data_IF_527267237324
#
_entry.id   IF_527267237324
#
_cell.length_a   1.000
_cell.length_b   1.000
_cell.length_c   1.000
_cell.angle_alpha   90.00
_cell.angle_beta   90.00
_cell.angle_gamma   90.00
#
_symmetry.space_group_name_H-M   'P 1'
#
loop_
_entity.id
_entity.type
_entity.pdbx_description
1 polymer ?
#
# COMPACT_ATOMS: atom_id res chain seq x y z
N UNK A 1 3.40 11.44 -8.79
CA UNK A 1 4.53 10.28 -9.44
C UNK A 1 3.20 8.61 -8.88
N UNK A 2 2.90 8.26 -7.39
CA UNK A 2 2.26 7.38 -7.83
C UNK A 2 0.64 7.30 -7.78
N UNK A 3 -0.39 8.13 -7.65
CA UNK A 3 -1.29 8.68 -8.44
C UNK A 3 -1.49 8.20 -9.81
N UNK A 4 -0.54 9.17 -10.58
CA UNK A 4 0.10 8.82 -12.06
C UNK A 4 0.08 7.98 -12.63
N UNK A 5 0.96 6.73 -11.62
CA UNK A 5 1.02 5.34 -12.04
C UNK A 5 0.03 4.69 -12.24
N UNK A 6 -0.80 4.34 -11.17
CA UNK A 6 -2.33 4.01 -11.34
C UNK A 6 -3.41 4.70 -11.98
N UNK A 7 -3.11 5.49 -12.62
CA UNK A 7 -4.57 6.48 -13.41
C UNK A 7 -4.70 5.78 -14.66
N UNK A 8 -3.82 4.72 -15.13
CA UNK A 8 -4.26 4.08 -16.52
C UNK A 8 -4.75 2.95 -16.35
N UNK A 9 -5.49 2.10 -17.02
CA UNK A 9 -6.58 1.36 -16.81
C UNK A 9 -5.31 -0.23 -17.13
N UNK A 10 -5.51 -0.47 -16.12
CA UNK A 10 -4.08 -2.12 -16.55
C UNK A 10 -2.73 -1.93 -15.61
N UNK A 11 -2.49 -0.19 -15.44
CA UNK A 11 -1.81 -0.15 -14.51
C UNK A 11 -1.62 -0.05 -13.32
N UNK A 12 -0.38 -1.06 -12.35
CA UNK A 12 -0.08 -0.97 -11.22
C UNK A 12 1.36 -1.38 -11.06
N UNK A 13 1.30 -0.78 -9.75
CA UNK A 13 2.26 -0.14 -9.14
C UNK A 13 3.55 -0.91 -8.09
N UNK A 14 4.36 -0.90 -8.47
CA UNK A 14 5.75 -1.29 -7.77
C UNK A 14 5.88 -0.28 -6.80
N UNK A 15 5.95 -0.28 -5.10
CA UNK A 15 6.58 0.58 -4.45
C UNK A 15 8.05 -0.07 -3.68
N UNK A 16 9.12 0.23 -3.79
CA UNK A 16 10.25 -0.44 -2.95
C UNK A 16 11.18 0.45 -2.64
N UNK A 17 11.74 0.15 -1.90
CA UNK A 17 13.11 0.54 -0.69
C UNK A 17 13.48 0.04 0.38
N UNK A 18 14.43 0.57 0.97
CA UNK A 18 14.80 -0.17 2.21
C UNK A 18 13.77 -0.31 3.61
N UNK A 19 14.08 -1.14 4.52
CA UNK A 19 13.13 -1.13 5.71
C UNK A 19 12.51 -0.15 6.37
N UNK A 20 11.05 -0.28 6.83
CA UNK A 20 11.04 0.83 7.88
C UNK A 20 10.63 2.21 6.99
N UNK A 21 11.04 2.50 6.24
CA UNK A 21 10.66 3.73 5.21
C UNK A 21 9.35 3.97 5.06
N UNK A 22 8.37 3.70 5.64
CA UNK A 22 6.71 3.10 5.39
C UNK A 22 5.92 3.53 4.05
N UNK A 23 7.01 2.61 3.42
CA UNK A 23 6.21 2.15 2.13
C UNK A 23 4.61 1.29 2.08
N UNK A 24 4.26 1.00 2.87
CA UNK A 24 2.86 -0.19 2.96
C UNK A 24 2.10 1.11 3.22
N UNK A 25 2.62 2.30 4.62
CA UNK A 25 2.13 3.26 4.68
C UNK A 25 1.85 4.17 3.65
N UNK A 26 2.30 4.32 2.30
CA UNK A 26 2.36 4.61 1.50
C UNK A 26 1.43 4.53 0.65
N UNK A 27 1.42 2.88 0.53
CA UNK A 27 0.28 2.64 -0.61
C UNK A 27 -1.09 2.44 0.31
N UNK A 28 -1.16 2.32 1.75
CA UNK A 28 -2.21 2.42 1.89
C UNK A 28 -3.37 3.58 2.34
N UNK A 29 -1.87 4.89 2.31
CA UNK A 29 -2.87 5.94 2.29
C UNK A 29 -3.07 6.34 0.76
N UNK A 30 -2.44 6.29 -0.22
CA UNK A 30 -2.70 6.40 -1.62
C UNK A 30 -3.93 5.67 -1.83
N UNK A 31 -4.64 4.44 -1.29
CA UNK A 31 -5.78 3.59 -1.86
C UNK A 31 -6.72 4.21 -1.06
N UNK A 32 -6.73 4.90 0.42
CA UNK A 32 -7.58 5.33 1.57
C UNK A 32 -7.97 7.05 0.86
N UNK A 33 -7.48 7.42 -0.22
CA UNK A 33 -7.64 8.66 -0.90
C UNK A 33 -8.79 8.77 -2.56
N UNK A 34 -8.83 7.43 -2.89
CA UNK A 34 -9.99 6.75 -3.34
C UNK A 34 -11.05 5.83 -3.00
N UNK A 35 -12.38 6.55 -3.18
CA UNK A 35 -13.65 6.55 -3.27
C UNK A 35 -13.80 5.25 -3.76
N UNK A 36 -13.67 4.13 -2.94
CA UNK A 36 -13.82 2.75 -2.93
C UNK A 36 -15.14 2.21 -2.65
N UNK A 37 -16.14 1.15 -3.44
CA UNK A 37 -16.85 0.83 -2.75
C UNK A 37 -16.20 -0.59 -2.02
N UNK A 38 -15.30 -1.15 -1.96
CA UNK A 38 -14.53 -1.95 -0.98
C UNK A 38 -13.79 -1.20 0.07
N UNK A 39 -13.35 -1.81 1.02
CA UNK A 39 -11.81 -1.75 1.35
C UNK A 39 -10.93 -2.44 0.54
N UNK A 40 -9.53 -1.27 0.40
CA UNK A 40 -8.29 -2.51 0.33
C UNK A 40 -8.26 -3.93 0.97
N UNK A 41 -8.02 -5.11 -0.11
CA UNK A 41 -7.36 -5.94 0.13
C UNK A 41 -5.84 -6.34 1.07
N UNK A 42 -5.42 -6.30 1.76
CA UNK A 42 -3.64 -6.28 2.45
C UNK A 42 -3.81 -7.89 2.90
N UNK A 43 -2.42 -8.24 1.57
CA UNK A 43 -2.09 -9.75 2.00
C UNK A 43 -0.47 -9.30 1.92
N UNK A 44 -0.28 -10.09 3.41
CA UNK A 44 1.41 -10.41 3.73
C UNK A 44 2.02 -11.56 2.79
N UNK A 45 3.31 -10.93 2.17
CA UNK A 45 3.95 -12.52 1.86
C UNK A 45 4.99 -13.31 2.85
N UNK A 46 5.14 -14.46 2.88
CA UNK A 46 6.24 -15.51 3.61
C UNK A 46 6.63 -16.21 2.69
N UNK A 47 7.95 -16.78 2.82
CA UNK A 47 8.63 -17.48 1.74
C UNK A 47 8.10 -18.59 1.48
N UNK A 48 6.70 -18.96 1.74
CA UNK A 48 6.18 -20.13 1.22
C UNK A 48 5.26 -19.82 0.19
N UNK A 49 4.71 -18.60 0.15
CA UNK A 49 3.72 -17.63 -0.55
C UNK A 49 4.09 -18.14 -2.67
N UNK A 50 3.11 -18.47 -2.73
CA UNK A 50 2.91 -18.58 -4.37
C UNK A 50 1.85 -17.51 -4.65
N UNK A 51 1.81 -17.09 -6.06
CA UNK A 51 0.95 -15.97 -6.79
C UNK A 51 -0.48 -16.61 -6.44
N UNK A 52 -0.77 -17.94 -6.72
CA UNK A 52 -1.90 -18.66 -6.88
C UNK A 52 -2.75 -18.83 -5.39
N UNK A 53 -1.60 -18.98 -4.05
CA UNK A 53 -1.89 -18.79 -2.87
C UNK A 53 -2.41 -17.50 -2.06
N UNK A 54 -2.11 -16.79 -2.95
CA UNK A 54 -2.38 -14.93 -2.64
C UNK A 54 -3.06 -14.76 -3.18
N UNK A 55 -3.68 -15.07 -4.62
CA UNK A 55 -4.93 -15.00 -5.24
C UNK A 55 -6.11 -15.53 -4.30
N UNK A 56 -5.52 -16.33 -4.05
CA UNK A 56 -7.31 -17.52 -3.13
C UNK A 56 -7.09 -16.85 -2.52
N UNK A 57 -6.04 -16.54 -1.51
CA UNK A 57 -6.49 -15.72 -0.14
C UNK A 57 -7.35 -13.81 -0.42
N UNK A 58 -7.07 -13.25 -1.40
CA UNK A 58 -7.62 -12.10 -1.72
C UNK A 58 -8.99 -12.32 -1.84
N UNK A 59 -9.24 -13.66 -2.74
CA UNK A 59 -10.80 -13.61 -3.13
C UNK A 59 -11.55 -14.10 -2.39
N UNK A 60 -10.86 -14.61 -1.38
CA UNK A 60 -11.37 -15.31 -0.23
C UNK A 60 -11.99 -14.20 1.32
N UNK A 61 -10.72 -13.08 1.31
CA UNK A 61 -11.40 -12.05 1.95
C UNK A 61 -12.41 -11.39 1.65
N UNK A 62 -12.11 -10.92 0.40
CA UNK A 62 -12.89 -10.00 -0.44
C UNK A 62 -14.16 -10.56 -0.60
N UNK A 63 -14.76 -11.75 -0.20
CA UNK A 63 -16.08 -12.34 -0.14
C UNK A 63 -16.51 -12.46 1.46
N UNK A 64 -15.68 -12.57 1.63
CA UNK A 64 -15.98 -12.15 3.33
C UNK A 64 -16.64 -11.12 3.87
N UNK A 65 -15.71 -9.85 3.62
CA UNK A 65 -15.78 -8.34 3.40
C UNK A 65 -17.02 -8.31 2.73
N UNK A 66 -17.63 -8.48 1.84
CA UNK A 66 -18.96 -8.38 1.03
C UNK A 66 -20.24 -8.63 1.86
N UNK A 67 -19.92 -10.27 2.57
CA UNK A 67 -21.45 -10.93 2.82
C UNK A 67 -21.55 -9.80 4.44
N UNK A 68 -20.76 -9.49 5.05
CA UNK A 68 -20.26 -8.39 6.16
C UNK A 68 -21.22 -7.28 5.91
N UNK A 69 -21.36 -6.91 5.14
CA UNK A 69 -22.16 -5.45 4.08
C UNK A 69 -23.66 -5.99 4.04
N UNK A 70 -23.23 -7.14 3.61
CA UNK A 70 -24.84 -7.91 3.01
C UNK A 70 -25.86 -7.51 4.44
N UNK A 71 -25.56 -8.05 5.54
CA UNK A 71 -25.83 -8.55 6.55
C UNK A 71 -25.99 -7.10 7.56
N UNK A 72 -25.41 -6.36 6.78
CA UNK A 72 -25.66 -4.75 7.83
C UNK A 72 -26.70 -4.05 7.93
N UNK A 73 -27.29 -4.37 6.09
CA UNK A 73 -28.14 -3.62 5.45
C UNK A 73 -29.64 -4.39 5.38
N UNK A 74 -29.57 -5.92 5.97
CA UNK A 74 -30.26 -6.33 6.19
C UNK A 74 -31.01 -6.73 7.44
N UNK A 75 -30.15 -6.41 8.47
CA UNK A 75 -30.23 -6.44 9.74
C UNK A 75 -30.81 -5.05 10.56
N UNK A 76 -30.62 -3.62 9.68
CA UNK A 76 -31.15 -2.52 10.03
C UNK A 76 -32.48 -2.34 9.87
N UNK A 77 -32.69 -3.34 8.63
CA UNK A 77 -34.59 -3.53 8.40
C UNK A 77 -35.41 -4.53 9.49
N UNK A 78 -34.43 -5.50 9.66
CA UNK A 78 -35.09 -6.88 10.51
C UNK A 78 -35.31 -6.43 11.47
N UNK A 79 -34.87 -5.73 12.25
CA UNK A 79 -34.63 -4.80 13.75
C UNK A 79 -36.45 -4.47 14.28
N UNK A 80 -37.16 -4.10 13.30
CA UNK A 80 -38.28 -2.96 13.27
C UNK A 80 -39.81 -3.89 13.13
N UNK A 81 -39.63 -4.68 13.17
CA UNK A 81 -40.38 -6.10 12.94
C UNK A 81 -40.84 -6.94 13.55
N UNK A 82 -41.53 -7.67 14.83
CA UNK A 82 -41.49 -8.55 15.64
C UNK A 82 -42.14 -9.61 15.12
N UNK A 83 -41.37 -10.63 14.90
CA UNK A 83 -42.35 -11.96 15.16
C UNK A 83 -41.18 -13.03 14.63
N UNK A 84 -41.34 -14.01 15.51
CA UNK A 84 -40.35 -15.05 15.21
C UNK A 84 -39.99 -15.75 13.53
N UNK A 85 -38.86 -15.39 13.63
CA UNK A 85 -38.06 -16.35 12.56
C UNK A 85 -37.21 -17.23 12.67
N UNK A 86 -37.19 -18.54 12.67
CA UNK A 86 -36.44 -19.69 13.38
C UNK A 86 -35.15 -19.22 11.98
N UNK A 87 -33.98 -18.78 12.68
CA UNK A 87 -32.50 -18.62 11.38
C UNK A 87 -32.59 -20.25 11.28
N UNK A 88 -33.10 -21.28 10.51
CA UNK A 88 -31.97 -22.17 9.89
C UNK A 88 -30.85 -21.36 9.55
N UNK A 89 -29.68 -21.68 10.09
CA UNK A 89 -28.03 -21.21 9.27
C UNK A 89 -28.18 -22.03 8.51
N UNK A 90 -28.38 -21.96 7.18
CA UNK A 90 -28.00 -22.45 5.58
C UNK A 90 -26.50 -22.06 5.69
N UNK A 91 -25.36 -22.67 6.39
CA UNK A 91 -23.95 -22.39 5.97
C UNK A 91 -23.83 -22.76 4.19
N UNK A 92 -24.23 -21.37 3.87
CA UNK A 92 -23.81 -20.95 2.26
C UNK A 92 -22.63 -21.68 2.18
N UNK A 93 -22.35 -23.06 1.95
CA UNK A 93 -20.72 -23.45 1.60
C UNK A 93 -20.55 -22.59 0.51
N UNK A 94 -19.27 -22.25 1.48
CA UNK A 94 -17.73 -21.65 0.77
C UNK A 94 -17.12 -22.39 -0.65
N UNK A 95 -17.65 -21.84 -1.83
CA UNK A 95 -17.28 -22.16 -2.99
C UNK A 95 -16.90 -21.06 -3.23
N UNK A 96 -15.42 -20.55 -3.44
CA UNK A 96 -14.99 -19.81 -4.29
C UNK A 96 -13.48 -20.01 -4.61
N UNK A 97 -12.61 -20.60 -2.86
CA UNK A 97 -11.50 -20.51 -3.00
C UNK A 97 -10.61 -21.71 -3.36
N UNK A 98 -11.44 -23.16 -3.89
CA UNK A 98 -11.07 -24.47 -4.08
C UNK A 98 -10.99 -24.53 -5.38
N UNK A 99 -11.63 -23.49 -6.86
CA UNK A 99 -11.16 -24.30 -7.81
C UNK A 99 -10.22 -23.57 -8.68
N UNK A 100 -9.40 -22.32 -8.01
CA UNK A 100 -8.18 -21.73 -8.59
C UNK A 100 -6.85 -22.29 -8.65
N UNK A 101 -6.97 -23.09 -10.07
CA UNK A 101 -5.65 -23.92 -10.40
C UNK A 101 -4.82 -23.13 -11.02
N UNK A 102 -5.36 -21.87 -11.90
CA UNK A 102 -4.48 -21.11 -12.60
C UNK A 102 -4.91 -20.06 -13.19
N UNK A 103 -3.50 -19.42 -13.38
CA UNK A 103 -3.79 -17.70 -13.32
C UNK A 103 -5.18 -17.36 -14.39
N UNK A 104 -5.71 -18.08 -15.31
CA UNK A 104 -7.29 -17.54 -16.27
C UNK A 104 -8.00 -18.09 -15.25
N UNK A 105 -8.07 -18.74 -14.54
CA UNK A 105 -9.20 -18.71 -13.20
C UNK A 105 -9.30 -17.64 -12.42
N UNK A 106 -7.96 -17.15 -11.89
CA UNK A 106 -7.63 -16.04 -11.28
C UNK A 106 -8.32 -14.85 -11.89
N UNK A 107 -7.66 -14.13 -13.60
CA UNK A 107 -8.37 -13.31 -13.68
C UNK A 107 -9.70 -13.48 -14.21
N UNK A 108 -10.42 -14.66 -13.97
CA UNK A 108 -12.06 -14.24 -14.20
C UNK A 108 -12.50 -13.92 -12.99
N UNK A 109 -11.62 -15.03 -11.74
CA UNK A 109 -12.64 -14.40 -10.69
C UNK A 109 -12.30 -12.51 -9.95
N UNK A 110 -11.24 -11.93 -10.29
CA UNK A 110 -10.79 -11.16 -10.41
C UNK A 110 -11.81 -10.21 -11.21
N UNK A 111 -11.81 -10.33 -12.07
CA UNK A 111 -12.83 -9.57 -13.58
C UNK A 111 -14.28 -9.37 -12.94
N UNK A 112 -14.39 -10.93 -12.51
CA UNK A 112 -16.46 -11.08 -12.07
C UNK A 112 -16.44 -9.72 -10.50
N UNK A 113 -15.54 -10.25 -9.33
CA UNK A 113 -15.25 -9.30 -8.52
C UNK A 113 -15.54 -7.84 -8.81
N UNK A 114 -14.88 -7.42 -9.83
CA UNK A 114 -14.50 -5.82 -10.16
C UNK A 114 -15.89 -5.48 -10.67
N UNK A 115 -16.77 -6.58 -11.51
CA UNK A 115 -17.80 -5.99 -12.19
C UNK A 115 -18.92 -6.12 -11.31
N UNK A 116 -18.47 -6.85 -10.23
CA UNK A 116 -20.25 -7.22 -9.08
C UNK A 116 -20.22 -6.09 -8.48
N UNK A 117 -18.80 -5.35 -8.25
CA UNK A 117 -18.98 -4.31 -7.27
C UNK A 117 -19.08 -2.95 -8.18
N UNK A 118 -19.32 -2.82 -9.37
CA UNK A 118 -18.94 -1.92 -10.30
C UNK A 118 -18.32 -1.27 -9.85
N UNK A 119 -17.01 -1.47 -9.31
CA UNK A 119 -15.90 -0.49 -8.90
C UNK A 119 -14.60 -1.45 -8.96
N UNK A 120 -13.09 -0.63 -9.12
CA UNK A 120 -12.01 -1.53 -9.45
C UNK A 120 -11.82 -1.84 -7.84
N UNK A 121 -11.25 -3.47 -7.54
CA UNK A 121 -10.76 -4.15 -6.51
C UNK A 121 -9.59 -3.65 -6.07
N UNK A 122 -9.20 -3.25 -5.23
CA UNK A 122 -7.46 -2.97 -4.40
C UNK A 122 -6.98 -3.84 -3.83
N UNK A 123 -5.68 -4.32 -4.65
CA UNK A 123 -5.03 -5.33 -3.93
C UNK A 123 -3.38 -4.73 -3.30
N UNK A 124 -3.22 -4.72 -2.13
CA UNK A 124 -1.68 -4.22 -1.79
C UNK A 124 -1.07 -5.94 -1.26
N UNK A 125 -0.06 -6.33 -2.04
CA UNK A 125 0.64 -7.00 -1.93
C UNK A 125 1.89 -6.79 -0.98
N UNK A 126 1.99 -7.26 -0.18
CA UNK A 126 2.90 -6.81 0.94
C UNK A 126 4.41 -7.72 1.03
N UNK A 127 5.43 -7.26 1.63
CA UNK A 127 7.51 -7.75 1.90
C UNK A 127 6.86 -9.23 0.36
N UNK A 128 6.90 -8.69 -0.91
CA UNK A 128 6.69 -9.63 -2.36
C UNK A 128 8.42 -10.14 -2.33
N UNK A 129 9.58 -9.18 -1.71
CA UNK A 129 10.99 -9.64 -1.51
C UNK A 129 10.93 -10.91 -0.83
N UNK A 130 9.34 -11.22 0.08
CA UNK A 130 10.34 -12.69 1.46
C UNK A 130 9.66 -13.93 0.33
N UNK A 131 9.06 -13.64 -0.76
CA UNK A 131 8.60 -14.84 -1.34
C UNK A 131 10.35 -15.12 -2.13
N UNK A 132 10.35 -17.09 -1.49
CA UNK A 132 11.80 -17.75 -1.44
C UNK A 132 11.61 -18.02 -3.07
N UNK A 133 10.58 -18.27 -4.03
CA UNK A 133 10.76 -18.69 -5.88
C UNK A 133 10.56 -17.28 -6.22
N UNK A 134 11.80 -16.84 -7.39
CA UNK A 134 11.69 -16.18 -8.38
C UNK A 134 10.34 -15.93 -9.66
N UNK A 135 10.13 -17.59 -9.75
CA UNK A 135 8.99 -17.59 -10.55
C UNK A 135 7.42 -17.47 -10.18
N UNK A 136 7.36 -17.71 -8.77
CA UNK A 136 6.00 -16.91 -8.47
C UNK A 136 5.99 -15.30 -8.38
N UNK A 137 7.26 -14.99 -8.07
CA UNK A 137 7.05 -13.28 -8.49
C UNK A 137 6.88 -12.47 -9.98
N UNK A 138 7.76 -13.45 -10.47
CA UNK A 138 7.96 -13.20 -11.89
C UNK A 138 6.31 -13.57 -12.65
N UNK A 139 5.37 -14.61 -11.77
CA UNK A 139 4.31 -14.42 -12.27
C UNK A 139 3.09 -13.58 -12.00
N UNK A 140 3.15 -12.49 -11.53
CA UNK A 140 2.62 -11.48 -10.99
C UNK A 140 2.54 -10.44 -12.53
N UNK A 141 3.93 -10.40 -13.18
CA UNK A 141 4.00 -9.63 -14.73
C UNK A 141 3.47 -10.41 -15.69
N UNK A 142 3.22 -11.95 -15.91
CA UNK A 142 2.03 -12.34 -16.57
C UNK A 142 0.62 -12.14 -16.41
N UNK A 143 0.28 -12.26 -14.89
CA UNK A 143 -1.01 -11.90 -14.12
C UNK A 143 -1.14 -10.65 -14.87
N UNK A 144 -0.67 -9.56 -14.23
CA UNK A 144 -1.03 -8.38 -15.11
C UNK A 144 -0.87 -7.61 -16.78
N UNK A 145 -0.28 -8.77 -17.42
CA UNK A 145 -0.68 -9.11 -18.84
C UNK A 145 -1.85 -9.42 -19.18
N UNK A 146 -2.30 -9.90 -18.76
CA UNK A 146 -3.93 -10.68 -19.20
C UNK A 146 -4.54 -10.38 -18.52
N UNK A 147 -4.70 -9.08 -17.10
CA UNK A 147 -5.27 -8.49 -16.83
C UNK A 147 -5.56 -7.25 -17.41
N UNK A 148 -4.87 -6.51 -17.76
CA UNK A 148 -4.46 -5.51 -18.49
C UNK A 148 -4.91 -6.01 -20.31
N UNK A 149 -5.02 -7.24 -20.90
CA UNK A 149 -5.59 -7.61 -21.85
C UNK A 149 -7.09 -7.72 -22.38
N UNK A 150 -7.57 -8.14 -20.91
CA UNK A 150 -8.91 -8.25 -20.24
C UNK A 150 -9.53 -6.99 -19.84
N UNK A 151 -8.61 -5.82 -20.06
CA UNK A 151 -9.14 -4.38 -19.23
C UNK A 151 -10.22 -5.03 -17.74
N UNK A 152 -9.03 -5.47 -17.26
CA UNK A 152 -9.96 -5.94 -15.73
C UNK A 152 -10.08 -4.62 -14.68
N UNK A 153 -11.00 -4.58 -13.88
CA UNK A 153 -11.68 -3.64 -13.02
C UNK A 153 -10.38 -3.67 -11.46
N UNK A 154 -9.68 -3.76 -11.75
CA UNK A 154 -8.39 -4.38 -10.41
C UNK A 154 -6.92 -3.74 -10.69
N UNK A 155 -6.62 -3.22 -9.54
CA UNK A 155 -5.27 -2.11 -9.15
C UNK A 155 -4.70 -3.31 -8.21
N UNK A 156 -3.49 -3.47 -8.31
CA UNK A 156 -2.64 -4.03 -7.28
C UNK A 156 -1.52 -3.29 -7.08
N UNK A 157 -0.70 -3.02 -5.97
CA UNK A 157 0.15 -2.40 -4.91
C UNK A 157 1.39 -3.68 -4.58
N UNK A 158 1.91 -3.59 -5.36
CA UNK A 158 3.16 -4.64 -4.63
C UNK A 158 4.29 -3.49 -3.86
N UNK A 159 4.72 -3.89 -2.72
CA UNK A 159 5.49 -3.60 -1.88
C UNK A 159 6.43 -4.65 -1.69
N UNK A 160 8.04 -4.00 -1.85
CA UNK A 160 8.81 -4.89 -1.88
C UNK A 160 9.96 -4.10 -1.12
N UNK A 161 10.82 -4.87 -0.72
CA UNK A 161 12.47 -4.26 -0.32
C UNK A 161 13.32 -4.14 -1.08
N UNK A 162 14.05 -3.69 -1.61
CA UNK A 162 15.30 -3.59 -2.75
C UNK A 162 15.68 -2.42 -3.25
N UNK A 163 16.67 -1.45 -4.03
CA UNK A 163 17.21 -0.79 -4.24
C UNK A 163 16.89 -0.49 -5.77
N UNK A 164 16.57 -2.00 -6.46
CA UNK A 164 16.31 -2.03 -7.91
C UNK A 164 15.40 -3.18 -8.30
N UNK A 165 14.07 -2.32 -8.79
CA UNK A 165 12.93 -3.26 -9.21
C UNK A 165 13.39 -4.59 -10.04
N UNK A 166 14.53 -4.78 -10.55
CA UNK A 166 15.24 -6.21 -11.18
C UNK A 166 15.49 -7.36 -10.14
N UNK A 167 15.79 -6.60 -9.00
CA UNK A 167 16.16 -7.32 -7.87
C UNK A 167 14.83 -8.14 -7.28
N UNK A 168 13.58 -7.44 -7.21
CA UNK A 168 12.22 -8.20 -7.04
C UNK A 168 11.89 -9.27 -7.96
N UNK A 169 11.80 -9.02 -9.24
CA UNK A 169 11.52 -9.64 -10.45
C UNK A 169 12.32 -10.59 -10.78
N UNK A 170 13.28 -10.33 -11.07
CA UNK A 170 14.52 -10.89 -11.84
C UNK A 170 14.40 -10.44 -13.53
N UNK A 171 14.77 -9.05 -13.68
CA UNK A 171 14.58 -8.68 -15.14
C UNK A 171 14.52 -9.12 -16.20
N UNK A 172 13.64 -8.34 -17.07
CA UNK A 172 13.22 -8.08 -18.65
C UNK A 172 12.31 -6.30 -19.03
N UNK A 173 12.49 -6.22 -20.24
CA UNK A 173 11.57 -5.14 -20.77
C UNK A 173 10.28 -5.22 -20.66
N UNK A 174 9.66 -6.48 -20.39
CA UNK A 174 8.12 -6.64 -19.56
C UNK A 174 8.11 -5.82 -18.72
N UNK A 175 8.50 -5.77 -17.38
CA UNK A 175 8.03 -5.12 -16.56
C UNK A 175 7.63 -3.36 -16.34
N UNK A 176 7.74 -2.93 -17.59
CA UNK A 176 7.44 -1.31 -17.53
C UNK A 176 5.81 -0.48 -18.39
N UNK A 177 5.46 -1.91 -19.19
CA UNK A 177 4.55 -1.95 -19.69
C UNK A 177 3.52 -1.52 -18.32
N UNK A 178 3.02 -2.69 -17.14
CA UNK A 178 1.77 -2.77 -16.89
C UNK A 178 2.14 -2.46 -15.67
N UNK A 179 3.31 -2.38 -15.16
CA UNK A 179 3.55 -2.29 -13.77
C UNK A 179 4.98 -0.82 -13.45
N UNK A 180 4.40 -0.08 -12.94
CA UNK A 180 4.99 0.94 -12.46
C UNK A 180 5.68 0.87 -11.12
N UNK A 181 7.51 1.34 -11.57
CA UNK A 181 8.41 1.17 -10.17
C UNK A 181 8.05 2.30 -9.44
N UNK A 182 7.68 2.39 -8.33
CA UNK A 182 8.27 3.85 -7.80
C UNK A 182 9.42 3.37 -6.46
N UNK A 183 10.38 4.21 -6.40
CA UNK A 183 11.46 3.93 -5.08
C UNK A 183 11.15 4.92 -4.04
N UNK A 184 10.74 4.22 -3.06
CA UNK A 184 10.71 5.50 -1.99
C UNK A 184 12.03 5.28 -1.22
N UNK A 185 12.51 6.89 -0.86
CA UNK A 185 13.83 7.11 -0.12
C UNK A 185 13.87 7.00 1.26
N UNK A 186 14.95 6.90 1.84
CA UNK A 186 14.71 6.55 3.79
C UNK A 186 14.61 8.60 3.34
N UNK A 187 14.22 9.03 4.83
CA UNK A 187 14.06 10.45 5.10
C UNK A 187 15.59 10.80 5.36
N UNK A 188 16.02 11.81 5.11
CA UNK A 188 17.10 12.40 5.52
C UNK A 188 17.00 13.16 6.74
N UNK A 189 18.00 13.61 7.17
CA UNK A 189 17.74 14.04 8.36
C UNK A 189 17.46 15.84 8.19
N UNK A 190 17.48 16.09 7.17
CA UNK A 190 16.71 17.15 6.49
C UNK A 190 15.69 17.49 6.37
N UNK A 191 14.57 16.43 5.97
CA UNK A 191 13.47 15.87 5.73
C UNK A 191 13.08 15.29 6.65
N UNK A 192 13.26 14.93 7.84
CA UNK A 192 12.97 14.27 9.50
C UNK A 192 12.67 15.54 9.67
N UNK A 193 13.83 16.90 10.28
CA UNK A 193 13.44 17.76 10.65
C UNK A 193 12.00 18.39 9.98
N UNK A 194 11.93 18.40 8.86
CA UNK A 194 10.85 19.01 8.15
C UNK A 194 9.66 18.42 8.85
N UNK A 195 9.37 17.36 8.36
CA UNK A 195 8.39 16.16 8.73
C UNK A 195 8.05 16.12 10.63
N UNK A 196 8.93 16.35 11.29
CA UNK A 196 8.55 16.38 12.81
C UNK A 196 8.29 17.96 13.16
N UNK A 197 8.86 18.52 12.21
CA UNK A 197 8.17 20.23 12.64
C UNK A 197 7.00 20.45 12.13
N UNK A 198 6.59 19.50 10.61
CA UNK A 198 4.77 19.51 10.79
C UNK A 198 4.21 18.74 11.76
N UNK A 199 4.73 17.57 12.00
CA UNK A 199 3.84 17.33 12.65
C UNK A 199 3.78 17.57 14.14
N UNK A 200 4.71 18.43 14.75
CA UNK A 200 3.88 19.09 15.95
C UNK A 200 3.47 20.37 15.42
N UNK A 201 3.60 21.48 14.91
CA UNK A 201 3.08 22.15 14.21
C UNK A 201 1.53 21.47 14.07
N UNK A 202 1.40 20.35 13.21
CA UNK A 202 -0.35 19.54 12.95
C UNK A 202 -1.29 19.59 14.62
N UNK A 203 -0.42 18.86 15.32
CA UNK A 203 -0.99 18.45 16.84
C UNK A 203 -0.59 19.58 17.65
N UNK A 204 -0.58 20.86 17.66
CA UNK A 204 -0.54 21.63 18.24
C UNK A 204 0.73 21.92 19.63
N UNK A 205 1.69 21.12 18.83
CA UNK A 205 3.02 20.93 19.75
C UNK A 205 4.18 21.95 19.81
N UNK A 206 4.26 22.85 18.93
CA UNK A 206 5.52 23.18 18.40
C UNK A 206 5.81 24.34 19.40
N UNK A 207 5.43 24.69 20.19
CA UNK A 207 5.71 25.68 21.43
C UNK A 207 6.68 24.73 22.26
N UNK A 208 6.54 23.26 21.91
CA UNK A 208 7.87 22.16 23.09
C UNK A 208 9.17 22.22 22.13
N UNK A 209 9.40 22.50 21.11
CA UNK A 209 10.44 22.42 20.20
C UNK A 209 11.23 23.03 20.88
N UNK A 210 11.33 24.61 21.90
CA UNK A 210 12.11 25.40 21.96
C UNK A 210 13.19 25.34 23.15
N UNK A 211 11.87 24.21 24.13
CA UNK A 211 12.66 23.52 25.62
C UNK A 211 13.48 22.36 25.23
N UNK A 212 13.05 21.16 24.00
CA UNK A 212 13.59 20.58 23.86
C UNK A 212 14.76 20.58 23.00
N UNK A 213 15.14 21.55 22.08
CA UNK A 213 16.83 21.80 21.11
C UNK A 213 17.59 22.61 22.25
N UNK A 214 17.08 23.27 22.97
CA UNK A 214 17.94 24.72 23.70
C UNK A 214 18.82 23.89 25.06
N UNK A 215 18.30 22.44 24.91
CA UNK A 215 19.27 21.09 25.92
C UNK A 215 20.22 21.35 25.36
N UNK A 216 19.53 21.04 23.75
CA UNK A 216 20.98 19.94 23.22
C UNK A 216 22.57 21.36 22.32
N UNK A 217 21.77 22.35 22.10
CA UNK A 217 22.87 23.48 21.48
C UNK A 217 24.01 23.86 22.38
N UNK A 218 23.64 23.72 23.54
CA UNK A 218 25.03 24.05 24.64
C UNK A 218 25.70 23.13 24.79
N UNK A 219 25.67 21.40 24.19
CA UNK A 219 26.51 20.43 24.16
C UNK A 219 27.39 20.38 23.30
N UNK A 220 27.40 21.03 22.01
CA UNK A 220 28.16 21.33 20.91
C UNK A 220 28.91 22.44 20.46
N UNK A 221 29.49 22.58 22.09
CA UNK A 221 30.67 23.77 22.02
C UNK A 221 31.71 23.25 21.68
N UNK A 222 32.18 23.86 20.28
CA UNK A 222 33.52 23.77 19.54
C UNK A 222 33.72 24.61 18.60
N UNK A 223 35.29 25.24 18.51
CA UNK A 223 35.57 26.70 18.59
C UNK A 223 35.59 27.55 17.32
N UNK A 224 35.21 29.28 17.60
CA UNK A 224 35.88 29.61 16.37
C UNK A 224 35.64 30.46 15.29
N UNK A 225 34.45 31.46 15.47
CA UNK A 225 34.19 32.37 14.54
C UNK A 225 34.23 33.80 15.55
N UNK A 226 35.41 34.12 16.25
CA UNK A 226 35.67 35.57 16.76
C UNK A 226 35.10 36.45 15.79
N UNK A 227 34.13 37.09 15.54
CA UNK A 227 33.90 38.27 14.80
C UNK A 227 34.87 39.11 14.57
N UNK A 228 35.13 39.43 13.50
CA UNK A 228 35.99 40.75 13.09
C UNK A 228 34.74 42.15 13.60
N UNK A 229 35.15 42.52 14.55
CA UNK A 229 34.48 44.01 15.17
C UNK A 229 35.90 45.65 14.40
N UNK A 230 35.08 45.78 13.73
CA UNK A 230 35.92 47.34 12.88
C UNK A 230 36.72 48.14 13.84
N UNK A 231 37.24 48.78 14.17
CA UNK A 231 38.23 49.80 14.62
C UNK A 231 38.10 51.04 13.35
N UNK A 232 37.43 51.72 13.23
CA UNK A 232 37.74 52.83 12.99
C UNK A 232 37.14 54.22 13.68
N UNK A 233 38.27 54.75 14.20
CA UNK A 233 37.96 55.92 15.23
C UNK A 233 39.27 56.76 15.48
N UNK A 234 40.10 57.34 14.91
CA UNK A 234 40.98 58.62 15.49
C UNK A 234 41.66 59.47 14.51
N UNK A 235 41.13 60.68 14.19
CA UNK A 235 41.55 61.78 13.39
C UNK A 235 41.90 62.38 14.52
N UNK A 236 43.97 62.82 14.40
CA UNK A 236 44.28 64.37 14.77
C UNK A 236 45.33 64.42 13.86
#
# INVERSE_FOLDING_TARGET
MLEQALSAPGRHALVYGAAGIGKTSLAHTLVAHHRLRCPPIKISCDPDSTLLSLMRRALTLGDSGMNRRHESVFGARFSLAGSGVKFEKKVVEQQCAAAIEDNATVVTALEAWGERLQSPVWLIIDDLDRMARIEERRGFLILFKQLADRACPVKMILVARGEQPEGVFGAGEAFTRHLSPVKLAPLTLENGYEFISLCLTTFGLSDDLRTFYGGTAEMAGGPGLRGASAQAASGV
#
